data_IF_036800662680
#
_entry.id   IF_036800662680
#
_cell.length_a   1.000
_cell.length_b   1.000
_cell.length_c   1.000
_cell.angle_alpha   90.00
_cell.angle_beta   90.00
_cell.angle_gamma   90.00
#
_symmetry.space_group_name_H-M   'P 1'
#
loop_
_entity.id
_entity.type
_entity.pdbx_description
1 polymer ?
#
# COMPACT_ATOMS: atom_id res chain seq x y z
N UNK A 1 51.54 42.09 -5.50
CA UNK A 1 50.99 41.39 -4.65
C UNK A 1 49.54 40.88 -5.13
N UNK A 2 49.57 39.88 -5.80
CA UNK A 2 48.42 39.22 -6.66
C UNK A 2 48.09 37.69 -6.69
N UNK A 3 48.95 37.12 -5.52
CA UNK A 3 49.10 35.61 -5.83
C UNK A 3 48.51 34.88 -4.20
N UNK A 4 47.81 35.69 -3.42
CA UNK A 4 47.84 34.90 -2.46
C UNK A 4 45.87 34.81 -1.90
N UNK A 5 45.20 35.53 -2.98
CA UNK A 5 44.13 35.16 -2.50
C UNK A 5 42.68 34.43 -3.50
N UNK A 6 43.54 34.34 -4.60
CA UNK A 6 42.61 33.05 -5.52
C UNK A 6 43.14 31.58 -5.03
N UNK A 7 43.93 31.53 -4.76
CA UNK A 7 44.10 30.12 -3.82
C UNK A 7 43.14 30.22 -2.36
N UNK A 8 42.72 30.68 -1.65
CA UNK A 8 41.30 30.44 -0.62
C UNK A 8 40.48 30.51 -1.14
N UNK A 9 39.94 30.80 -2.78
CA UNK A 9 38.63 31.08 -3.00
C UNK A 9 38.37 29.50 -3.21
N UNK A 10 39.13 28.80 -4.47
CA UNK A 10 38.78 27.81 -4.34
C UNK A 10 39.31 26.45 -3.46
N UNK A 11 39.56 26.35 -2.33
CA UNK A 11 39.91 25.77 -0.97
C UNK A 11 38.29 26.05 -0.45
N UNK A 12 37.22 26.73 -0.59
CA UNK A 12 35.83 26.80 0.37
C UNK A 12 35.52 25.94 -0.86
N UNK A 13 35.26 25.66 -1.99
CA UNK A 13 34.32 24.80 -2.96
C UNK A 13 34.33 23.25 -2.13
N UNK A 14 35.54 22.67 -1.63
CA UNK A 14 35.73 20.99 -1.81
C UNK A 14 35.07 21.36 -0.04
N UNK A 15 35.30 22.03 0.39
CA UNK A 15 34.65 21.54 1.65
C UNK A 15 33.07 21.45 2.13
N UNK A 16 31.98 22.25 0.83
CA UNK A 16 30.36 21.97 1.20
C UNK A 16 29.98 20.96 0.11
N UNK A 17 30.77 20.43 -0.86
CA UNK A 17 30.04 19.79 -1.71
C UNK A 17 29.97 17.89 -1.73
N UNK A 18 30.12 18.04 -0.39
CA UNK A 18 30.48 16.05 0.04
C UNK A 18 29.19 15.68 0.58
N UNK A 19 28.44 15.36 -0.04
CA UNK A 19 27.26 14.60 0.55
C UNK A 19 26.44 14.27 1.98
N UNK A 20 25.60 15.02 1.70
CA UNK A 20 24.26 14.77 1.87
C UNK A 20 23.85 13.43 2.74
N UNK A 21 23.34 13.07 3.72
CA UNK A 21 22.23 12.09 4.35
C UNK A 21 21.57 11.60 2.83
N UNK A 22 21.28 10.75 1.80
CA UNK A 22 20.61 9.78 1.43
C UNK A 22 20.72 8.70 1.58
N UNK A 23 20.42 8.74 3.21
CA UNK A 23 19.16 6.76 3.05
C UNK A 23 18.73 6.67 2.00
N UNK A 24 19.18 6.02 1.19
CA UNK A 24 18.72 5.55 -0.11
C UNK A 24 17.04 4.91 0.45
N UNK A 25 16.21 5.86 0.23
CA UNK A 25 14.89 5.11 0.23
C UNK A 25 15.15 4.32 -1.06
N UNK A 26 14.61 3.19 -1.38
CA UNK A 26 14.73 2.90 -3.00
C UNK A 26 13.72 3.48 -3.25
N UNK A 27 13.60 4.09 -4.75
CA UNK A 27 12.67 4.62 -5.51
C UNK A 27 11.06 3.50 -5.72
N UNK A 28 10.88 3.24 -4.46
CA UNK A 28 9.21 2.20 -5.02
C UNK A 28 8.89 3.03 -5.87
N UNK A 29 8.38 2.47 -7.11
CA UNK A 29 7.60 3.76 -7.79
C UNK A 29 6.38 3.67 -7.03
N UNK A 30 5.61 5.24 -6.46
CA UNK A 30 4.98 5.03 -5.95
C UNK A 30 3.89 5.40 -6.60
N UNK A 31 3.63 4.33 -7.28
CA UNK A 31 1.60 4.40 -7.68
C UNK A 31 1.37 5.08 -6.12
N UNK A 32 0.71 6.40 -5.86
CA UNK A 32 0.24 7.12 -5.06
C UNK A 32 -1.39 5.65 -4.15
N UNK A 33 -1.10 5.02 -3.69
CA UNK A 33 -2.10 4.45 -3.54
C UNK A 33 -3.12 5.31 -2.77
N UNK A 34 -4.26 5.55 -3.78
CA UNK A 34 -4.92 6.25 -3.04
C UNK A 34 -5.11 5.71 -1.14
N UNK A 35 -5.57 7.07 -0.49
CA UNK A 35 -5.66 6.75 0.65
C UNK A 35 -7.01 5.85 0.69
N UNK A 36 -7.35 4.55 1.82
CA UNK A 36 -8.73 4.08 1.73
C UNK A 36 -9.43 4.91 1.47
N UNK A 37 -10.63 4.95 0.07
CA UNK A 37 -11.89 5.50 0.19
C UNK A 37 -12.53 5.00 0.89
N UNK A 38 -13.15 5.06 1.86
CA UNK A 38 -13.89 5.30 2.57
C UNK A 38 -15.78 4.98 1.61
N UNK A 39 -15.78 4.35 0.92
CA UNK A 39 -17.13 4.36 0.63
C UNK A 39 -18.09 3.58 1.01
N UNK A 40 -19.34 5.07 1.47
CA UNK A 40 -20.36 4.91 2.53
C UNK A 40 -21.53 4.53 1.82
N UNK A 41 -23.09 4.08 2.21
CA UNK A 41 -24.24 4.07 2.22
C UNK A 41 -24.25 2.21 2.17
N UNK A 42 -25.19 1.53 2.67
CA UNK A 42 -26.48 2.64 3.69
C UNK A 42 -26.25 0.62 4.52
N UNK A 43 -26.90 1.03 6.06
CA UNK A 43 -27.27 1.03 7.20
C UNK A 43 -26.32 0.50 8.21
N UNK A 44 -25.16 -0.50 7.97
CA UNK A 44 -24.34 -0.63 9.07
C UNK A 44 -22.62 -1.66 8.64
N UNK A 45 -22.14 -0.77 7.75
CA UNK A 45 -21.08 -1.30 7.29
C UNK A 45 -19.49 -0.51 7.03
N UNK A 46 -18.78 -0.25 8.62
CA UNK A 46 -17.43 -0.01 8.32
C UNK A 46 -16.64 -0.87 7.59
N UNK A 47 -16.63 -0.66 6.66
CA UNK A 47 -15.34 -1.54 5.91
C UNK A 47 -13.84 -0.60 5.82
N UNK A 48 -13.44 -1.35 7.19
CA UNK A 48 -11.96 -0.47 7.35
C UNK A 48 -11.25 -0.97 6.48
N UNK A 49 -10.81 -0.28 5.53
CA UNK A 49 -9.27 -0.86 4.67
C UNK A 49 -8.12 -0.87 5.25
N UNK A 50 -7.52 -2.56 5.37
CA UNK A 50 -6.69 -2.60 6.51
C UNK A 50 -5.30 -2.44 5.84
N UNK A 51 -5.21 -2.42 4.41
CA UNK A 51 -3.91 -2.56 4.51
C UNK A 51 -4.30 -2.69 2.46
N UNK A 52 -3.03 -2.68 1.31
CA UNK A 52 -2.89 -2.64 -0.15
C UNK A 52 -2.13 -3.93 -0.05
N UNK A 53 -2.36 -4.65 -1.38
CA UNK A 53 -1.50 -5.84 -1.52
C UNK A 53 -1.32 -5.51 -3.07
N UNK A 54 -0.56 -6.28 -3.76
CA UNK A 54 -0.39 -6.51 -5.25
C UNK A 54 -1.33 -7.72 -5.61
N UNK A 55 -2.30 -6.90 -6.71
CA UNK A 55 -2.73 -8.21 -7.67
C UNK A 55 -2.75 -7.82 -9.31
N UNK A 56 -2.84 -8.96 -9.85
CA UNK A 56 -2.98 -9.45 -11.14
C UNK A 56 -4.62 -9.31 -11.73
N UNK A 57 -4.96 -8.45 -12.56
CA UNK A 57 -6.23 -9.09 -12.96
C UNK A 57 -7.03 -9.54 -13.85
N UNK A 58 -5.61 -10.01 -14.60
CA UNK A 58 -5.18 -11.41 -15.85
C UNK A 58 -5.89 -12.70 -14.88
N UNK A 59 -5.04 -13.17 -13.54
CA UNK A 59 -5.03 -13.72 -12.89
C UNK A 59 -6.19 -13.91 -11.46
N UNK A 60 -6.61 -12.66 -10.67
CA UNK A 60 -7.13 -12.41 -9.74
C UNK A 60 -8.24 -11.92 -10.21
N UNK A 61 -9.17 -12.41 -10.04
CA UNK A 61 -10.58 -11.93 -10.11
C UNK A 61 -10.89 -10.30 -9.03
N UNK A 62 -11.68 -9.62 -9.94
CA UNK A 62 -12.01 -8.07 -9.53
C UNK A 62 -12.37 -8.91 -7.65
N UNK A 63 -13.38 -9.60 -7.36
CA UNK A 63 -13.43 -9.93 -5.81
C UNK A 63 -13.17 -11.44 -5.61
N UNK A 64 -11.91 -11.57 -4.33
CA UNK A 64 -11.54 -12.69 -4.18
C UNK A 64 -11.22 -12.25 -2.78
N UNK A 65 -11.19 -13.81 -2.25
CA UNK A 65 -10.23 -13.41 -0.55
C UNK A 65 -9.14 -13.91 -0.74
N UNK A 66 -8.76 -12.79 0.00
CA UNK A 66 -7.28 -13.13 0.18
C UNK A 66 -6.91 -14.06 1.43
N UNK A 67 -7.72 -13.87 2.79
CA UNK A 67 -7.45 -15.33 3.88
C UNK A 67 -9.28 -15.18 4.27
N UNK A 68 -9.48 -15.92 5.08
CA UNK A 68 -10.16 -16.82 5.39
C UNK A 68 -11.37 -15.09 6.11
N UNK A 69 -10.77 -14.29 6.30
CA UNK A 69 -11.81 -13.17 7.16
C UNK A 69 -11.47 -11.63 6.46
N UNK A 70 -10.68 -11.74 5.36
CA UNK A 70 -10.26 -10.86 4.55
C UNK A 70 -10.83 -10.93 3.12
N UNK A 71 -11.54 -9.66 2.57
CA UNK A 71 -11.94 -9.81 1.25
C UNK A 71 -10.99 -8.94 0.29
N UNK A 72 -10.45 -9.51 -0.59
CA UNK A 72 -9.59 -8.44 -1.37
C UNK A 72 -10.23 -8.08 -2.79
N UNK A 73 -10.21 -6.46 -2.93
CA UNK A 73 -10.80 -6.05 -4.38
C UNK A 73 -9.72 -5.46 -5.26
N UNK A 74 -9.17 -6.22 -6.08
CA UNK A 74 -8.73 -6.12 -6.75
C UNK A 74 -8.75 -5.23 -8.44
N UNK A 75 -7.75 -4.14 -8.34
CA UNK A 75 -8.09 -3.13 -9.09
C UNK A 75 -6.96 -2.90 -10.21
N UNK A 76 -6.71 -2.32 -10.82
CA UNK A 76 -5.70 -2.15 -11.79
C UNK A 76 -4.20 -1.28 -11.31
N UNK A 77 -4.46 -0.97 -10.21
CA UNK A 77 -3.59 0.02 -9.50
C UNK A 77 -2.96 -1.47 -8.56
N UNK A 78 -3.86 -1.89 -7.78
CA UNK A 78 -3.23 -3.00 -6.99
C UNK A 78 -4.42 -3.60 -6.28
N UNK A 79 -4.28 -4.64 -5.17
CA UNK A 79 -5.64 -5.27 -4.34
C UNK A 79 -5.59 -4.32 -3.27
N UNK A 80 -6.81 -4.10 -2.57
CA UNK A 80 -7.39 -3.65 -1.84
C UNK A 80 -8.21 -4.43 -0.67
N UNK A 81 -7.18 -4.22 0.46
CA UNK A 81 -7.85 -5.68 1.47
C UNK A 81 -8.53 -4.86 2.48
N UNK A 82 -9.70 -5.66 2.86
CA UNK A 82 -11.02 -5.30 3.44
C UNK A 82 -11.36 -6.48 4.29
N UNK A 83 -10.99 -6.23 5.96
CA UNK A 83 -11.66 -7.08 6.94
C UNK A 83 -12.82 -7.41 6.48
N UNK A 84 -13.77 -8.65 6.93
CA UNK A 84 -14.92 -9.11 7.50
C UNK A 84 -14.84 -8.79 9.04
N UNK A 85 -15.41 -7.84 9.32
CA UNK A 85 -15.67 -7.15 10.72
C UNK A 85 -17.11 -7.49 11.42
N UNK A 86 -17.93 -7.93 9.88
CA UNK A 86 -19.55 -8.10 10.61
C UNK A 86 -19.40 -9.34 11.33
N UNK A 87 -19.98 -9.70 12.56
CA UNK A 87 -19.86 -10.84 13.76
C UNK A 87 -21.00 -11.48 12.60
N UNK A 88 -21.76 -11.37 11.93
CA UNK A 88 -22.91 -12.01 11.53
C UNK A 88 -22.36 -12.46 9.81
N UNK A 89 -21.19 -12.04 9.42
CA UNK A 89 -20.38 -12.21 8.50
C UNK A 89 -19.06 -12.24 8.22
N UNK A 90 -18.37 -12.90 9.24
CA UNK A 90 -17.19 -12.88 9.69
C UNK A 90 -16.14 -13.48 8.96
N UNK A 91 -16.65 -14.04 7.42
CA UNK A 91 -15.69 -15.33 6.61
C UNK A 91 -16.23 -14.85 5.40
N UNK A 92 -14.54 -14.73 4.83
CA UNK A 92 -14.80 -14.38 3.30
C UNK A 92 -15.12 -15.71 2.31
N UNK A 93 -15.97 -15.72 1.67
CA UNK A 93 -15.95 -16.68 0.79
C UNK A 93 -16.51 -15.96 -0.66
N UNK A 94 -15.66 -16.75 -1.60
CA UNK A 94 -16.27 -16.29 -3.17
C UNK A 94 -16.01 -14.75 -3.19
N UNK A 95 -14.95 -14.29 -2.55
CA UNK A 95 -14.30 -12.75 -2.15
C UNK A 95 -15.24 -11.58 -1.23
N UNK A 96 -16.27 -12.00 -1.28
CA UNK A 96 -17.40 -11.61 -0.47
C UNK A 96 -17.62 -12.18 1.27
N UNK A 97 -17.42 -11.11 2.04
CA UNK A 97 -18.49 -11.20 3.71
C UNK A 97 -19.15 -12.10 3.78
N UNK A 98 -19.22 -12.96 4.46
CA UNK A 98 -20.64 -14.06 4.76
C UNK A 98 -20.46 -14.82 5.40
N UNK A 99 -21.72 -15.13 6.30
CA UNK A 99 -21.67 -16.05 7.43
C UNK A 99 -20.97 -17.09 7.92
N UNK A 100 -20.86 -18.13 6.09
CA UNK A 100 -20.66 -19.41 6.00
C UNK A 100 -18.87 -19.47 5.69
N UNK A 101 -18.05 -19.87 6.13
CA UNK A 101 -16.62 -19.59 5.72
C UNK A 101 -16.69 -20.79 4.53
N UNK A 102 -15.82 -20.18 3.75
CA UNK A 102 -15.32 -21.28 2.53
C UNK A 102 -14.76 -22.47 2.56
N UNK A 103 -14.56 -22.93 1.80
CA UNK A 103 -14.64 -24.69 1.92
C UNK A 103 -13.01 -25.11 2.64
N UNK A 104 -11.88 -24.18 2.14
CA UNK A 104 -10.59 -24.02 2.45
C UNK A 104 -10.41 -23.65 3.50
N UNK A 105 -11.51 -22.96 4.63
CA UNK A 105 -11.39 -21.80 5.98
C UNK A 105 -12.35 -22.66 6.72
N UNK A 106 -12.72 -24.41 6.28
CA UNK A 106 -13.58 -24.63 6.85
C UNK A 106 -13.27 -25.93 8.31
N UNK A 107 -11.65 -25.91 8.31
CA UNK A 107 -10.79 -26.70 8.90
C UNK A 107 -11.55 -26.74 10.44
#
# INVERSE_FOLDING_TARGET
MITKTFVAVLAFCVAVGALSLAEEYPETNDKIFPKPIEYVNDEDDTYNVVSWTSCNLTETPIFSCHDCNTRMFCNPIGGLLISCRDNRRPHCNRGLCRSTPSDECAQ
#
